data_IF_534714297200
#
_entry.id   IF_534714297200
#
_cell.length_a   1.000
_cell.length_b   1.000
_cell.length_c   1.000
_cell.angle_alpha   90.00
_cell.angle_beta   90.00
_cell.angle_gamma   90.00
#
_symmetry.space_group_name_H-M   'P 1'
#
loop_
_entity.id
_entity.type
_entity.pdbx_description
1 polymer ?
#
# COMPACT_ATOMS: atom_id res chain seq x y z
N UNK A 1 49.32 -7.01 -17.95
CA UNK A 1 48.99 -7.83 -17.14
C UNK A 1 47.51 -8.47 -16.66
N UNK A 2 46.36 -8.79 -17.60
CA UNK A 2 45.64 -9.11 -17.49
C UNK A 2 44.86 -10.38 -16.24
N UNK A 3 44.51 -9.64 -15.27
CA UNK A 3 43.46 -9.95 -14.41
C UNK A 3 42.81 -11.39 -14.54
N UNK A 4 43.30 -12.47 -13.50
CA UNK A 4 42.88 -14.09 -13.79
C UNK A 4 41.64 -14.32 -13.53
N UNK A 5 40.18 -15.00 -14.17
CA UNK A 5 39.08 -14.49 -14.10
C UNK A 5 38.61 -15.57 -13.45
N UNK A 6 37.56 -14.53 -12.48
CA UNK A 6 37.32 -15.39 -10.89
C UNK A 6 37.04 -17.03 -11.44
N UNK A 7 37.80 -17.88 -10.05
CA UNK A 7 37.10 -19.09 -10.09
C UNK A 7 35.82 -19.41 -9.65
N UNK A 8 35.54 -20.82 -9.81
CA UNK A 8 34.11 -21.22 -9.43
C UNK A 8 33.61 -21.10 -7.94
N UNK A 9 34.63 -20.87 -7.19
CA UNK A 9 34.19 -20.48 -5.29
C UNK A 9 34.04 -19.09 -5.45
N UNK A 10 34.93 -18.31 -6.03
CA UNK A 10 34.59 -16.88 -6.37
C UNK A 10 33.57 -16.51 -6.68
N UNK A 11 32.64 -16.87 -7.70
CA UNK A 11 31.80 -16.83 -8.30
C UNK A 11 30.44 -17.05 -7.89
N UNK A 12 30.62 -18.60 -6.58
CA UNK A 12 29.31 -18.86 -6.27
C UNK A 12 29.11 -17.99 -4.65
N UNK A 13 30.20 -17.47 -4.28
CA UNK A 13 30.51 -16.29 -3.15
C UNK A 13 29.94 -15.05 -4.11
N UNK A 14 29.89 -14.34 -4.84
CA UNK A 14 29.61 -13.56 -5.19
C UNK A 14 27.70 -13.39 -5.76
N UNK A 15 28.18 -14.63 -6.26
CA UNK A 15 26.35 -14.73 -6.32
C UNK A 15 25.54 -15.37 -5.38
N UNK A 16 25.93 -15.41 -4.50
CA UNK A 16 25.49 -15.79 -2.77
C UNK A 16 25.37 -13.76 -2.00
N UNK A 17 26.45 -13.35 -2.17
CA UNK A 17 26.23 -11.83 -2.29
C UNK A 17 25.17 -10.67 -2.78
N UNK A 18 25.10 -11.00 -3.59
CA UNK A 18 24.23 -10.53 -4.76
C UNK A 18 22.45 -10.81 -3.79
N UNK A 19 22.08 -12.26 -4.24
CA UNK A 19 21.43 -12.72 -3.42
C UNK A 19 20.91 -11.97 -2.64
N UNK A 20 22.03 -12.27 -1.51
CA UNK A 20 21.71 -11.54 0.15
C UNK A 20 21.36 -10.09 -0.11
N UNK A 21 21.99 -9.37 -0.60
CA UNK A 21 21.41 -7.96 -0.94
C UNK A 21 20.02 -7.64 -2.03
N UNK A 22 19.57 -8.83 -2.78
CA UNK A 22 18.49 -8.96 -3.63
C UNK A 22 17.37 -9.20 -2.27
N UNK A 23 17.42 -10.18 -1.41
CA UNK A 23 16.75 -10.29 -0.49
C UNK A 23 16.40 -9.16 0.70
N UNK A 24 17.88 -8.68 1.09
CA UNK A 24 17.50 -7.30 1.81
C UNK A 24 16.80 -6.47 1.15
N UNK A 25 16.94 -6.15 -0.08
CA UNK A 25 15.75 -5.10 -0.73
C UNK A 25 14.24 -5.33 -0.52
N UNK A 26 14.17 -6.61 -0.88
CA UNK A 26 12.79 -6.94 -0.84
C UNK A 26 12.13 -6.59 0.51
N UNK A 27 12.75 -6.47 1.54
CA UNK A 27 12.07 -5.97 2.39
C UNK A 27 11.77 -4.27 2.73
N UNK A 28 10.86 -3.76 2.29
CA UNK A 28 10.77 -2.36 2.26
C UNK A 28 11.03 -1.66 3.79
N UNK A 29 11.67 -0.49 3.83
CA UNK A 29 11.97 0.43 4.90
C UNK A 29 10.84 0.23 5.76
N UNK A 30 9.69 0.54 5.17
CA UNK A 30 8.76 0.85 5.93
C UNK A 30 8.21 -0.39 6.75
N UNK A 31 8.15 -1.61 5.77
CA UNK A 31 7.93 -3.02 6.82
C UNK A 31 8.98 -3.08 7.52
N UNK A 32 10.16 -2.68 7.48
CA UNK A 32 11.18 -3.00 8.83
C UNK A 32 10.87 -2.40 9.98
N UNK A 33 10.56 -0.56 9.72
CA UNK A 33 10.70 -0.03 10.92
C UNK A 33 8.84 -0.22 11.60
N UNK A 34 8.19 -0.52 10.99
CA UNK A 34 6.87 -1.13 11.90
C UNK A 34 7.35 -2.60 12.38
N UNK A 35 8.05 -3.37 11.46
CA UNK A 35 8.58 -4.39 12.68
C UNK A 35 9.22 -4.60 14.00
N UNK A 36 10.27 -3.12 13.57
CA UNK A 36 11.28 -3.20 14.50
C UNK A 36 10.50 -2.23 15.79
N UNK A 37 9.51 -1.93 15.75
CA UNK A 37 8.42 -0.82 16.67
C UNK A 37 7.91 -1.96 17.28
N UNK A 38 7.41 -3.00 17.02
CA UNK A 38 6.67 -3.84 17.60
C UNK A 38 7.58 -4.99 18.08
N UNK A 39 8.33 -5.44 17.36
CA UNK A 39 9.77 -6.20 18.20
C UNK A 39 10.38 -5.39 19.49
N UNK A 40 10.40 -4.10 19.37
CA UNK A 40 10.36 -2.98 19.92
C UNK A 40 9.66 -3.30 21.84
N UNK A 41 8.55 -3.34 21.37
CA UNK A 41 7.49 -3.80 22.54
C UNK A 41 7.51 -4.84 22.69
N UNK A 42 7.40 -5.81 22.26
CA UNK A 42 7.99 -7.52 22.39
C UNK A 42 9.19 -7.85 23.54
N UNK A 43 9.65 -7.07 22.67
CA UNK A 43 11.32 -7.14 23.96
C UNK A 43 10.88 -5.96 25.09
N UNK A 44 10.28 -5.44 25.71
CA UNK A 44 10.14 -4.62 26.97
C UNK A 44 8.91 -5.38 27.55
N UNK A 45 8.08 -6.12 26.63
CA UNK A 45 7.13 -7.00 27.50
C UNK A 45 8.08 -8.33 28.11
N UNK A 46 8.75 -8.78 27.16
CA UNK A 46 10.11 -10.07 27.76
C UNK A 46 10.28 -9.32 28.91
N UNK A 47 11.40 -8.24 29.14
CA UNK A 47 11.99 -7.70 30.01
C UNK A 47 11.11 -7.56 31.19
N UNK A 48 10.16 -6.92 31.12
CA UNK A 48 8.75 -6.76 32.40
C UNK A 48 9.08 -7.67 32.92
N UNK A 49 8.61 -8.73 32.14
CA UNK A 49 8.49 -10.38 32.87
C UNK A 49 9.46 -10.95 33.32
N UNK A 50 10.98 -10.14 33.31
CA UNK A 50 12.13 -11.08 33.51
C UNK A 50 13.10 -12.08 32.34
N UNK A 51 12.04 -12.17 31.80
CA UNK A 51 13.10 -12.68 30.00
C UNK A 51 13.60 -12.19 29.00
N UNK A 52 15.19 -12.30 28.09
CA UNK A 52 14.79 -12.60 27.37
C UNK A 52 14.28 -12.34 26.08
N UNK A 53 14.25 -11.59 25.47
CA UNK A 53 13.21 -11.16 23.84
C UNK A 53 13.28 -12.69 22.58
N UNK A 54 14.31 -13.21 23.18
CA UNK A 54 14.57 -14.85 22.43
C UNK A 54 14.19 -15.81 22.96
N UNK A 55 13.75 -15.84 24.47
CA UNK A 55 12.82 -16.78 24.61
C UNK A 55 14.03 -18.25 25.19
N UNK A 56 15.42 -17.64 24.96
CA UNK A 56 16.68 -18.48 25.40
C UNK A 56 16.50 -19.02 26.98
N UNK A 57 15.95 -18.01 27.73
CA UNK A 57 16.12 -18.77 28.93
C UNK A 57 15.37 -19.10 29.64
N UNK A 58 14.57 -19.59 28.67
CA UNK A 58 13.02 -20.61 29.05
C UNK A 58 13.14 -21.85 28.30
N UNK A 59 13.19 -23.09 29.25
CA UNK A 59 13.58 -24.14 28.84
C UNK A 59 12.08 -25.07 27.72
N UNK A 60 11.28 -24.43 28.50
CA UNK A 60 10.12 -25.58 27.93
C UNK A 60 9.45 -24.67 26.02
N UNK A 61 8.81 -25.39 25.28
CA UNK A 61 8.26 -24.56 23.89
C UNK A 61 6.79 -24.30 23.91
N UNK A 62 6.20 -24.94 25.14
CA UNK A 62 4.94 -24.77 25.71
C UNK A 62 4.67 -23.33 26.30
N UNK A 63 5.92 -23.24 27.14
CA UNK A 63 5.77 -21.74 28.16
C UNK A 63 6.46 -20.80 26.98
N UNK A 64 7.21 -20.90 25.89
CA UNK A 64 7.57 -19.81 24.60
C UNK A 64 5.95 -19.52 23.81
N UNK A 65 5.29 -20.65 23.88
CA UNK A 65 3.77 -19.93 23.05
C UNK A 65 2.91 -19.19 24.37
N UNK A 66 3.26 -19.53 25.37
CA UNK A 66 1.94 -19.11 26.73
C UNK A 66 2.66 -17.48 26.54
N UNK A 67 3.83 -17.06 26.83
CA UNK A 67 4.21 -15.88 26.88
C UNK A 67 3.93 -15.21 25.51
N UNK A 68 3.66 -15.71 23.92
CA UNK A 68 3.63 -15.09 23.06
C UNK A 68 1.92 -14.85 23.08
N UNK A 69 1.32 -15.19 23.67
CA UNK A 69 -0.04 -15.60 24.01
C UNK A 69 -0.67 -14.63 24.99
N UNK A 70 0.12 -14.40 26.12
CA UNK A 70 -0.15 -13.24 26.98
C UNK A 70 0.57 -11.63 26.23
N UNK A 71 1.41 -11.81 25.73
CA UNK A 71 1.73 -10.48 25.00
C UNK A 71 0.52 -9.82 23.99
N UNK A 72 0.24 -10.95 23.07
CA UNK A 72 -1.07 -11.02 22.09
C UNK A 72 -2.04 -10.05 22.67
N UNK A 73 -3.02 -10.84 24.30
CA UNK A 73 -3.49 -10.18 24.60
C UNK A 73 -3.03 -8.70 25.41
N UNK A 74 -1.83 -8.12 25.79
CA UNK A 74 -1.74 -7.22 26.09
C UNK A 74 -1.75 -6.19 25.02
N UNK A 75 -1.38 -6.81 23.71
CA UNK A 75 -1.04 -6.03 22.09
C UNK A 75 -2.93 -5.93 21.65
N UNK A 76 -3.63 -6.61 22.02
CA UNK A 76 -4.91 -6.35 21.71
C UNK A 76 -5.76 -5.10 22.93
N UNK A 77 -5.64 -5.26 23.91
CA UNK A 77 -5.84 -3.93 24.22
C UNK A 77 -5.18 -2.88 24.76
N UNK A 78 -4.00 -2.43 24.42
CA UNK A 78 -3.38 -1.32 23.87
C UNK A 78 -3.01 -0.69 22.48
N UNK A 79 -2.55 -1.82 21.92
CA UNK A 79 -2.34 -1.83 20.46
C UNK A 79 -0.80 -0.74 20.65
N UNK A 80 -0.63 -0.50 19.38
CA UNK A 80 0.31 0.70 19.24
C UNK A 80 0.19 2.15 19.94
N UNK A 81 -1.16 2.08 19.79
CA UNK A 81 -1.40 3.75 20.57
C UNK A 81 -2.01 4.16 21.59
N UNK A 82 -2.02 2.49 22.26
CA UNK A 82 -2.32 3.22 23.62
C UNK A 82 -4.18 2.78 23.47
N UNK A 83 -4.67 2.13 22.39
CA UNK A 83 -5.75 1.59 22.05
C UNK A 83 -6.08 0.43 21.72
N UNK A 84 -7.09 -0.13 21.77
CA UNK A 84 -7.72 -1.50 21.60
C UNK A 84 -7.59 -2.22 20.27
N UNK A 85 -7.00 -3.02 19.93
CA UNK A 85 -7.14 -3.44 18.60
C UNK A 85 -7.72 -4.53 18.05
N UNK A 86 -7.99 -4.72 16.60
CA UNK A 86 -8.77 -5.96 16.30
C UNK A 86 -7.45 -7.00 16.28
N UNK A 87 -8.39 -8.35 16.00
CA UNK A 87 -7.92 -9.38 15.78
C UNK A 87 -6.92 -9.99 15.12
N UNK A 88 -7.18 -9.27 13.72
CA UNK A 88 -6.34 -9.31 12.20
C UNK A 88 -4.85 -7.91 12.27
N UNK A 89 -4.67 -7.05 13.45
CA UNK A 89 -3.63 -6.45 13.67
C UNK A 89 -2.94 -6.97 14.71
N UNK A 90 -3.53 -7.74 15.57
CA UNK A 90 -2.91 -8.75 16.80
C UNK A 90 -2.43 -9.65 16.04
N UNK A 91 -2.84 -10.45 14.95
CA UNK A 91 -2.15 -11.63 13.81
C UNK A 91 -0.96 -11.03 13.44
N UNK A 92 -1.11 -9.48 12.61
CA UNK A 92 0.19 -8.67 12.21
C UNK A 92 1.37 -8.76 12.67
N UNK A 93 0.90 -8.07 13.92
CA UNK A 93 2.14 -7.93 14.93
C UNK A 93 2.69 -8.81 15.95
N UNK A 94 1.79 -10.15 15.66
CA UNK A 94 2.41 -11.30 16.22
C UNK A 94 3.41 -11.97 14.95
N UNK A 95 2.87 -11.40 13.85
CA UNK A 95 3.75 -12.26 12.34
C UNK A 95 5.34 -11.47 12.55
N UNK A 96 5.27 -9.89 13.07
CA UNK A 96 6.18 -9.60 13.33
C UNK A 96 7.55 -9.67 14.29
N UNK A 97 6.77 -10.02 15.33
CA UNK A 97 6.96 -10.57 16.57
C UNK A 97 8.14 -11.73 16.39
N UNK A 98 7.51 -13.28 15.73
CA UNK A 98 7.67 -14.26 15.19
C UNK A 98 9.19 -13.98 14.21
N UNK A 99 8.73 -12.84 13.29
CA UNK A 99 9.79 -12.85 12.58
C UNK A 99 11.17 -12.27 13.07
N UNK A 100 11.05 -11.03 14.32
CA UNK A 100 12.30 -10.58 15.16
C UNK A 100 13.11 -11.51 15.94
N UNK A 101 12.21 -13.03 16.01
CA UNK A 101 12.59 -14.04 16.91
C UNK A 101 13.83 -14.73 16.27
N UNK A 102 13.14 -15.15 14.80
CA UNK A 102 13.93 -15.70 13.86
C UNK A 102 15.13 -15.05 13.42
N UNK A 103 15.17 -13.31 13.01
CA UNK A 103 16.18 -12.77 13.09
C UNK A 103 17.39 -12.84 14.58
N UNK A 104 17.00 -13.51 15.41
CA UNK A 104 17.71 -13.50 16.24
C UNK A 104 18.29 -14.91 16.64
N UNK A 105 18.09 -15.22 15.16
CA UNK A 105 18.31 -17.49 15.15
C UNK A 105 17.80 -17.80 15.91
N UNK A 106 16.72 -17.59 16.67
CA UNK A 106 15.44 -18.72 17.44
C UNK A 106 14.49 -19.48 16.45
N UNK A 107 14.14 -19.96 16.47
CA UNK A 107 12.40 -20.91 16.02
C UNK A 107 11.52 -19.54 16.61
N UNK A 108 10.44 -19.66 15.42
CA UNK A 108 9.34 -18.91 15.58
C UNK A 108 8.03 -19.81 16.54
N UNK A 109 7.97 -18.98 17.95
CA UNK A 109 7.03 -19.97 18.90
C UNK A 109 5.14 -19.97 18.30
N UNK A 110 5.04 -19.64 17.50
CA UNK A 110 3.80 -19.92 16.81
C UNK A 110 3.55 -21.14 16.24
N UNK A 111 4.45 -21.18 15.79
CA UNK A 111 4.49 -22.57 14.91
C UNK A 111 4.71 -24.10 15.29
N UNK A 112 4.33 -25.14 14.69
CA UNK A 112 4.28 -26.28 15.75
C UNK A 112 5.50 -27.07 15.81
N UNK A 113 6.44 -27.23 15.32
CA UNK A 113 7.77 -27.23 15.27
C UNK A 113 9.23 -26.53 14.88
N UNK A 114 9.96 -26.47 15.17
CA UNK A 114 11.32 -26.10 14.52
C UNK A 114 11.27 -26.10 13.29
N UNK A 115 11.54 -24.96 11.92
CA UNK A 115 11.38 -25.44 10.47
C UNK A 115 10.03 -25.59 10.31
N UNK A 116 8.69 -25.97 10.91
CA UNK A 116 7.69 -26.18 10.19
C UNK A 116 7.07 -24.33 9.94
N UNK A 117 6.05 -24.17 8.83
CA UNK A 117 5.61 -23.06 9.21
C UNK A 117 4.36 -23.36 9.11
N UNK A 118 3.86 -24.33 9.84
CA UNK A 118 2.23 -25.12 10.00
C UNK A 118 2.15 -23.89 12.03
N UNK A 119 0.77 -23.29 12.17
CA UNK A 119 0.76 -22.45 13.16
C UNK A 119 0.28 -23.71 14.16
N UNK A 120 0.79 -23.51 15.68
CA UNK A 120 0.50 -24.36 16.39
C UNK A 120 -1.23 -24.27 16.62
N UNK A 121 -1.38 -25.39 17.20
CA UNK A 121 -3.48 -25.22 17.46
C UNK A 121 -3.67 -24.33 18.24
N UNK A 122 -3.27 -24.56 19.54
CA UNK A 122 -3.29 -23.60 20.52
C UNK A 122 -3.72 -21.62 20.13
N UNK A 123 -2.59 -21.45 19.02
CA UNK A 123 -2.11 -20.25 18.41
C UNK A 123 -3.48 -20.07 17.70
N UNK A 124 -3.94 -20.96 16.44
CA UNK A 124 -5.09 -20.78 15.94
C UNK A 124 -6.18 -20.65 16.30
N UNK A 125 -6.40 -21.25 17.16
CA UNK A 125 -7.75 -21.27 18.33
C UNK A 125 -8.05 -20.09 19.16
N UNK A 126 -6.74 -19.35 19.58
CA UNK A 126 -6.63 -18.05 20.42
C UNK A 126 -7.33 -17.12 19.66
N UNK A 127 -6.58 -17.15 18.37
CA UNK A 127 -6.72 -16.04 17.00
C UNK A 127 -8.23 -16.03 16.62
N UNK A 128 -9.12 -17.17 17.27
CA UNK A 128 -10.15 -17.38 16.31
C UNK A 128 -11.13 -17.28 17.56
N UNK A 129 -10.84 -17.32 18.88
CA UNK A 129 -11.61 -16.41 19.82
C UNK A 129 -11.63 -14.88 19.68
N UNK A 130 -10.32 -14.69 19.39
CA UNK A 130 -10.20 -12.97 19.18
C UNK A 130 -10.96 -12.80 17.73
N UNK A 131 -11.10 -13.01 16.88
CA UNK A 131 -11.85 -12.33 16.00
C UNK A 131 -13.29 -12.95 15.90
N UNK A 132 -13.78 -13.75 16.90
CA UNK A 132 -15.01 -13.80 17.29
C UNK A 132 -15.60 -12.57 17.77
N UNK A 133 -14.38 -12.57 18.66
CA UNK A 133 -14.58 -10.98 19.73
C UNK A 133 -14.60 -9.70 19.00
N UNK A 134 -14.33 -9.91 18.10
CA UNK A 134 -13.87 -8.39 16.98
C UNK A 134 -15.44 -7.86 16.64
N UNK A 135 -15.94 -6.67 16.96
CA UNK A 135 -17.29 -6.01 16.13
C UNK A 135 -17.71 -6.59 14.44
N UNK A 136 -18.18 -6.63 14.00
CA UNK A 136 -18.24 -6.64 12.38
C UNK A 136 -17.82 -5.99 11.95
N UNK A 137 -17.38 -6.05 10.96
CA UNK A 137 -16.32 -5.04 10.01
C UNK A 137 -17.61 -4.08 9.52
N UNK A 138 -17.21 -2.92 10.10
CA UNK A 138 -17.98 -1.39 9.06
C UNK A 138 -17.83 -1.32 7.91
N UNK A 139 -18.87 -2.41 6.87
CA UNK A 139 -18.93 -2.39 5.38
C UNK A 139 -19.03 -0.88 4.85
N UNK A 140 -18.07 -0.52 4.52
CA UNK A 140 -17.79 0.88 4.13
C UNK A 140 -18.95 0.40 2.09
N UNK A 141 -20.36 1.12 2.00
CA UNK A 141 -20.53 1.26 0.98
C UNK A 141 -19.72 1.56 -0.54
N UNK A 142 -19.56 0.46 -1.42
CA UNK A 142 -18.87 0.97 -2.44
C UNK A 142 -19.57 2.16 -3.41
N UNK A 143 -18.67 3.11 -3.47
CA UNK A 143 -18.98 4.31 -4.32
C UNK A 143 -19.19 3.79 -5.55
N UNK A 144 -20.59 4.30 -5.71
CA UNK A 144 -21.24 3.95 -7.07
C UNK A 144 -21.78 5.51 -7.76
N UNK A 145 -22.01 5.59 -8.95
CA UNK A 145 -22.11 6.49 -9.92
C UNK A 145 -23.14 7.70 -9.44
N UNK A 146 -24.35 7.40 -8.51
CA UNK A 146 -24.90 8.25 -7.68
C UNK A 146 -24.78 8.79 -6.44
N UNK A 147 -23.36 8.42 -5.81
CA UNK A 147 -22.60 8.94 -4.88
C UNK A 147 -21.78 9.69 -5.25
N UNK A 148 -20.60 10.29 -6.92
CA UNK A 148 -19.80 10.61 -7.18
C UNK A 148 -21.49 11.54 -8.26
N UNK A 149 -22.23 11.49 -8.55
CA UNK A 149 -23.09 12.76 -8.78
C UNK A 149 -23.74 13.56 -7.82
N UNK A 150 -24.07 12.89 -6.87
CA UNK A 150 -24.55 13.81 -5.24
C UNK A 150 -22.82 14.46 -5.06
N UNK A 151 -22.22 13.73 -4.34
CA UNK A 151 -20.90 14.65 -4.98
C UNK A 151 -20.45 15.91 -4.95
N UNK A 152 -20.90 15.56 -6.63
CA UNK A 152 -20.54 16.60 -7.47
C UNK A 152 -21.69 18.08 -7.70
N UNK A 153 -22.65 17.64 -7.12
CA UNK A 153 -23.64 18.85 -6.78
C UNK A 153 -23.79 19.45 -5.24
N UNK A 154 -23.24 18.55 -4.59
CA UNK A 154 -22.73 19.08 -2.97
C UNK A 154 -21.31 20.29 -3.02
N UNK A 155 -20.96 20.11 -4.16
CA UNK A 155 -19.30 20.95 -4.51
C UNK A 155 -19.41 22.47 -4.72
N UNK A 156 -19.61 23.35 -4.39
CA UNK A 156 -19.49 24.35 -4.54
C UNK A 156 -18.39 25.04 -5.39
N UNK A 157 -18.77 24.97 -6.66
CA UNK A 157 -17.69 25.51 -7.95
C UNK A 157 -17.44 26.96 -8.12
N UNK A 158 -19.03 27.66 -7.83
CA UNK A 158 -18.45 29.08 -7.48
C UNK A 158 -17.87 29.53 -6.53
N UNK A 159 -17.56 29.14 -5.17
CA UNK A 159 -16.99 29.58 -4.55
C UNK A 159 -15.42 30.19 -5.12
N UNK A 160 -15.66 31.66 -4.52
CA UNK A 160 -14.37 32.38 -5.39
C UNK A 160 -12.86 32.07 -4.51
N UNK A 161 -12.32 31.22 -3.64
CA UNK A 161 -11.69 30.80 -3.25
C UNK A 161 -10.65 29.65 -3.79
N UNK A 162 -12.08 28.71 -3.33
CA UNK A 162 -12.24 27.46 -3.32
C UNK A 162 -12.75 26.52 -4.93
N UNK A 163 -13.07 27.18 -5.92
CA UNK A 163 -14.23 26.87 -6.54
C UNK A 163 -13.24 25.97 -7.86
N UNK A 164 -12.20 26.33 -7.67
CA UNK A 164 -11.33 25.62 -8.85
C UNK A 164 -10.71 24.89 -8.66
N UNK A 165 -10.29 24.49 -6.96
CA UNK A 165 -10.03 23.81 -6.00
C UNK A 165 -11.36 22.27 -6.08
N UNK A 166 -12.34 22.58 -5.62
CA UNK A 166 -13.61 21.91 -5.67
C UNK A 166 -13.41 20.78 -6.98
N UNK A 167 -13.72 21.62 -8.24
CA UNK A 167 -13.24 21.37 -9.55
C UNK A 167 -12.58 20.15 -9.61
N UNK A 168 -11.50 20.72 -9.40
CA UNK A 168 -10.53 19.41 -9.63
C UNK A 168 -10.42 18.05 -8.59
N UNK A 169 -10.87 18.43 -7.40
CA UNK A 169 -11.01 17.32 -6.88
C UNK A 169 -12.84 16.47 -7.39
N UNK A 170 -13.61 17.05 -7.68
CA UNK A 170 -14.85 16.27 -8.36
C UNK A 170 -14.25 15.45 -9.67
N UNK A 171 -13.31 15.89 -10.48
CA UNK A 171 -12.58 15.55 -11.54
C UNK A 171 -11.48 14.38 -10.70
N UNK A 172 -11.03 14.67 -10.19
CA UNK A 172 -10.05 13.36 -9.38
C UNK A 172 -10.77 12.40 -8.88
N UNK A 173 -11.89 12.56 -8.55
CA UNK A 173 -12.64 11.45 -7.77
C UNK A 173 -13.47 10.72 -8.83
N UNK A 174 -13.78 11.21 -9.56
CA UNK A 174 -14.54 10.74 -11.04
C UNK A 174 -13.52 9.35 -11.91
N UNK A 175 -12.72 10.60 -12.06
CA UNK A 175 -11.02 9.78 -12.78
C UNK A 175 -10.74 8.22 -11.70
N UNK A 176 -10.44 8.66 -10.46
CA UNK A 176 -9.99 7.88 -9.35
C UNK A 176 -10.84 6.71 -9.34
N UNK A 177 -12.42 7.02 -9.84
CA UNK A 177 -13.31 5.63 -9.37
C UNK A 177 -13.58 4.71 -11.09
N UNK A 178 -13.73 5.08 -12.03
CA UNK A 178 -13.16 4.15 -13.32
C UNK A 178 -12.28 4.15 -13.61
N UNK A 179 -11.09 4.40 -13.14
CA UNK A 179 -9.59 4.08 -13.44
C UNK A 179 -9.42 3.22 -12.27
N UNK A 180 -10.14 2.69 -10.75
CA UNK A 180 -10.09 2.25 -9.99
C UNK A 180 -8.58 2.75 -8.96
N UNK A 181 -8.38 3.54 -9.17
CA UNK A 181 -7.45 4.15 -8.24
C UNK A 181 -7.08 4.70 -6.85
N UNK A 182 -6.15 3.99 -6.44
CA UNK A 182 -5.70 4.39 -4.56
C UNK A 182 -5.73 5.82 -4.83
N UNK A 183 -5.76 6.22 -3.20
CA UNK A 183 -6.20 7.77 -3.13
C UNK A 183 -4.69 7.98 -3.43
N UNK A 184 -3.39 7.17 -2.86
CA UNK A 184 -2.13 7.38 -3.06
C UNK A 184 -1.57 7.33 -4.56
N UNK A 185 -2.25 7.04 -6.01
CA UNK A 185 -1.92 7.14 -6.84
C UNK A 185 -2.47 8.16 -7.94
N UNK A 186 -3.02 9.31 -7.25
CA UNK A 186 -3.92 10.68 -7.59
C UNK A 186 -3.87 11.58 -6.84
N UNK A 187 -3.06 11.40 -5.41
CA UNK A 187 -2.58 12.78 -4.92
C UNK A 187 -1.32 12.07 -4.16
N UNK A 188 -0.48 13.18 -4.34
CA UNK A 188 1.01 13.51 -3.24
C UNK A 188 0.69 12.95 -2.42
N UNK A 189 1.15 11.25 -2.18
CA UNK A 189 1.00 10.80 -0.94
C UNK A 189 2.75 10.80 0.01
N UNK A 190 2.60 10.30 0.72
CA UNK A 190 3.89 10.08 1.89
C UNK A 190 4.87 9.32 1.09
N UNK A 191 5.90 9.91 1.39
CA UNK A 191 7.77 9.43 0.36
C UNK A 191 7.54 7.89 0.64
N UNK A 192 6.82 6.88 1.48
CA UNK A 192 6.84 5.70 2.15
C UNK A 192 5.94 4.79 1.45
N UNK A 193 5.08 5.52 0.33
CA UNK A 193 4.03 4.48 -0.31
C UNK A 193 4.39 3.59 -1.34
N UNK A 194 3.93 2.20 -1.20
CA UNK A 194 4.66 1.74 -2.78
C UNK A 194 3.92 2.02 -4.05
N UNK A 195 2.93 3.08 -3.84
CA UNK A 195 1.84 3.20 -4.87
C UNK A 195 2.83 4.61 -5.41
N UNK A 196 3.28 4.74 -6.78
CA UNK A 196 3.81 6.75 -6.89
C UNK A 196 2.12 6.85 -7.49
N UNK A 197 2.33 8.42 -7.06
CA UNK A 197 1.70 9.01 -8.27
C UNK A 197 1.60 8.92 -9.82
N UNK A 198 0.51 9.04 -10.28
CA UNK A 198 0.74 9.42 -11.51
C UNK A 198 0.82 10.33 -11.81
N UNK A 199 1.84 10.41 -12.86
CA UNK A 199 2.69 11.26 -13.91
C UNK A 199 1.75 12.00 -15.18
N UNK A 200 1.89 13.05 -15.63
CA UNK A 200 1.35 13.26 -16.90
C UNK A 200 1.91 12.67 -17.69
N UNK A 201 3.28 12.28 -18.16
CA UNK A 201 3.52 10.71 -18.50
C UNK A 201 3.35 9.74 -19.30
N UNK A 202 2.45 9.18 -17.80
CA UNK A 202 1.48 7.69 -17.83
C UNK A 202 -0.11 8.06 -18.67
N UNK A 203 -0.16 8.98 -18.88
CA UNK A 203 -1.63 9.80 -19.46
C UNK A 203 -1.75 9.26 -20.98
N UNK A 204 -2.30 8.44 -21.76
CA UNK A 204 -2.37 9.04 -23.18
C UNK A 204 -3.62 9.50 -23.65
N UNK A 205 -3.58 10.34 -24.35
CA UNK A 205 -5.24 10.98 -24.76
C UNK A 205 -4.41 10.71 -26.43
N UNK A 206 -6.20 9.93 -26.73
CA UNK A 206 -6.47 9.61 -28.50
C UNK A 206 -6.84 10.42 -28.99
N UNK A 207 -6.64 11.81 -29.83
CA UNK A 207 -6.96 12.86 -30.61
C UNK A 207 -6.63 12.76 -32.12
N UNK A 208 -8.02 12.41 -32.84
CA UNK A 208 -8.01 12.33 -34.39
C UNK A 208 -6.94 11.36 -34.63
N UNK A 209 -7.44 10.13 -33.63
CA UNK A 209 -6.46 8.89 -34.48
C UNK A 209 -5.22 8.95 -33.85
N UNK A 210 -4.81 9.55 -33.49
CA UNK A 210 -3.07 9.39 -32.51
C UNK A 210 -3.64 9.29 -31.28
N UNK A 211 -2.29 8.41 -30.60
CA UNK A 211 -2.60 8.17 -29.36
C UNK A 211 -0.96 8.72 -28.68
N UNK A 212 -1.45 10.14 -27.79
CA UNK A 212 -0.26 11.00 -27.97
C UNK A 212 -0.36 11.25 -26.03
N UNK A 213 1.01 10.94 -25.62
CA UNK A 213 0.94 11.08 -24.32
C UNK A 213 0.93 12.64 -23.66
N UNK A 214 -0.16 12.53 -22.44
CA UNK A 214 -0.55 13.90 -22.16
C UNK A 214 0.32 14.92 -22.26
N UNK A 215 2.07 15.02 -21.98
CA UNK A 215 2.80 16.19 -22.34
C UNK A 215 2.82 16.77 -23.76
N UNK A 216 2.36 15.83 -24.03
CA UNK A 216 2.66 16.21 -25.99
C UNK A 216 1.20 16.21 -26.94
N UNK A 217 0.21 16.13 -25.57
CA UNK A 217 -0.93 16.63 -26.38
C UNK A 217 -1.12 18.67 -25.99
N UNK A 218 -2.07 18.65 -27.20
CA UNK A 218 -2.43 19.92 -26.63
C UNK A 218 -3.59 20.11 -26.39
N UNK A 219 -2.83 20.57 -24.89
CA UNK A 219 -3.76 21.06 -23.61
C UNK A 219 -4.37 22.21 -23.57
N UNK A 220 -3.94 23.25 -24.27
CA UNK A 220 -4.34 24.20 -24.53
C UNK A 220 -5.81 24.57 -25.62
N UNK A 221 -5.96 23.57 -26.16
CA UNK A 221 -7.13 23.46 -27.47
C UNK A 221 -8.35 23.75 -26.42
N UNK A 222 -9.55 24.64 -27.00
CA UNK A 222 -10.32 24.81 -26.28
C UNK A 222 -11.37 23.16 -26.66
N UNK A 223 -10.46 22.83 -27.74
CA UNK A 223 -11.33 21.41 -28.32
C UNK A 223 -10.97 20.51 -27.78
N UNK A 224 -9.72 20.12 -26.87
CA UNK A 224 -9.22 19.25 -26.06
C UNK A 224 -10.67 17.96 -26.09
N UNK A 225 -11.35 18.71 -24.71
CA UNK A 225 -12.52 17.66 -24.50
C UNK A 225 -13.71 16.74 -25.39
N UNK A 226 -14.00 17.24 -26.56
CA UNK A 226 -14.58 16.99 -27.36
C UNK A 226 -13.72 16.31 -28.32
N UNK A 227 -12.47 16.44 -28.85
CA UNK A 227 -12.03 15.93 -29.27
C UNK A 227 -11.05 14.23 -29.26
N UNK A 228 -11.16 14.38 -28.36
CA UNK A 228 -10.80 13.05 -27.55
C UNK A 228 -11.35 11.91 -27.36
N UNK A 229 -11.07 11.15 -28.23
CA UNK A 229 -11.59 10.08 -28.75
C UNK A 229 -11.19 8.21 -27.35
N UNK A 230 -10.31 8.39 -26.96
CA UNK A 230 -10.05 7.71 -25.68
C UNK A 230 -9.05 8.42 -24.84
N UNK A 231 -8.98 8.08 -23.58
CA UNK A 231 -7.98 8.26 -22.75
C UNK A 231 -7.93 7.03 -21.75
N UNK A 232 -6.40 6.78 -21.78
CA UNK A 232 -5.44 5.57 -20.91
C UNK A 232 -5.07 5.68 -20.00
N UNK A 233 -4.78 5.20 -18.49
CA UNK A 233 -3.68 5.76 -18.00
C UNK A 233 -3.14 4.43 -17.90
N UNK A 234 -1.89 4.40 -18.26
CA UNK A 234 -0.60 3.35 -17.99
C UNK A 234 0.21 3.32 -16.35
N UNK A 235 -0.30 1.85 -15.87
CA UNK A 235 0.08 1.55 -14.23
C UNK A 235 1.79 1.06 -14.42
N UNK A 236 2.84 2.20 -14.68
CA UNK A 236 4.04 1.84 -14.46
C UNK A 236 4.29 0.94 -13.20
N UNK A 237 3.80 1.22 -11.79
CA UNK A 237 4.53 0.90 -10.77
C UNK A 237 3.13 1.02 -9.80
N UNK A 238 2.18 -0.59 -9.77
CA UNK A 238 1.53 -0.90 -8.84
C UNK A 238 1.67 -1.71 -7.46
N UNK A 239 1.25 -1.82 -6.34
CA UNK A 239 1.37 -2.37 -5.25
C UNK A 239 1.32 -3.99 -5.46
N UNK A 240 0.37 -4.42 -6.15
CA UNK A 240 0.30 -5.58 -7.18
C UNK A 240 1.40 -6.55 -7.91
N UNK A 241 2.11 -5.30 -8.18
CA UNK A 241 3.38 -5.65 -9.19
C UNK A 241 3.23 -5.79 -10.86
N UNK A 242 2.05 -5.50 -10.93
CA UNK A 242 1.21 -5.35 -12.50
C UNK A 242 2.41 -3.64 -13.06
N UNK A 243 3.33 -4.38 -13.89
CA UNK A 243 3.39 -2.71 -14.58
C UNK A 243 3.26 -2.85 -16.23
N UNK A 244 3.37 -1.54 -16.54
CA UNK A 244 3.00 -1.52 -17.98
C UNK A 244 1.47 -1.73 -18.12
N UNK A 245 0.24 -2.17 -17.74
CA UNK A 245 -0.63 -1.97 -18.02
C UNK A 245 -1.33 -1.07 -18.62
N UNK A 246 -2.43 -1.05 -19.33
CA UNK A 246 -2.61 0.40 -19.54
C UNK A 246 -4.26 -0.04 -19.36
N UNK A 247 -5.36 0.97 -19.04
CA UNK A 247 -6.59 0.67 -18.69
C UNK A 247 -6.85 2.09 -19.77
N UNK A 248 -8.28 1.90 -20.60
CA UNK A 248 -8.51 3.37 -21.49
C UNK A 248 -9.97 3.13 -21.51
N UNK A 249 -10.42 4.38 -21.23
CA UNK A 249 -12.17 4.78 -21.44
C UNK A 249 -12.53 5.39 -22.48
N UNK A 250 -13.62 5.15 -23.09
CA UNK A 250 -14.16 5.96 -23.78
C UNK A 250 -15.03 7.20 -23.22
N UNK A 251 -15.01 8.40 -23.94
CA UNK A 251 -16.05 9.31 -23.56
C UNK A 251 -17.56 8.90 -23.48
N UNK A 252 -18.37 9.22 -23.11
CA UNK A 252 -20.02 9.37 -22.21
C UNK A 252 -20.31 10.61 -22.51
N UNK A 253 -21.76 10.32 -23.08
CA UNK A 253 -22.65 11.63 -23.06
C UNK A 253 -22.54 12.27 -21.60
N UNK A 254 -22.56 11.80 -20.71
CA UNK A 254 -22.36 12.73 -19.74
C UNK A 254 -20.91 13.64 -19.17
N UNK A 255 -21.59 15.02 -18.72
CA UNK A 255 -20.62 15.66 -18.75
C UNK A 255 -19.94 16.09 -17.34
N UNK A 256 -20.44 15.41 -16.48
CA UNK A 256 -20.33 15.07 -15.12
C UNK A 256 -19.17 14.11 -14.69
N UNK A 257 -20.21 13.24 -15.32
CA UNK A 257 -19.43 11.55 -15.23
C UNK A 257 -18.49 10.79 -16.13
N UNK A 258 -18.29 11.63 -17.26
CA UNK A 258 -17.35 11.58 -17.96
C UNK A 258 -16.06 11.38 -18.05
N UNK A 259 -15.25 10.02 -17.88
CA UNK A 259 -14.12 9.97 -17.44
C UNK A 259 -13.27 10.23 -17.98
N UNK A 260 -13.02 10.44 -19.50
CA UNK A 260 -12.09 11.24 -20.45
C UNK A 260 -12.30 12.19 -20.19
N UNK A 261 -13.70 13.32 -20.14
CA UNK A 261 -13.69 14.61 -19.67
C UNK A 261 -13.02 15.14 -18.78
N UNK A 262 -13.09 14.19 -17.33
CA UNK A 262 -12.73 14.16 -16.29
C UNK A 262 -11.14 14.19 -16.43
N UNK A 263 -10.65 13.27 -16.73
CA UNK A 263 -9.08 13.02 -16.67
C UNK A 263 -8.49 14.12 -17.72
N UNK A 264 -9.28 14.51 -18.88
CA UNK A 264 -8.70 15.87 -19.37
C UNK A 264 -8.80 17.20 -18.86
N UNK A 265 -9.73 17.35 -17.81
CA UNK A 265 -9.73 18.30 -16.71
C UNK A 265 -8.46 18.50 -15.95
N UNK A 266 -8.84 17.31 -15.67
CA UNK A 266 -7.43 17.09 -14.35
C UNK A 266 -5.67 17.32 -15.25
N UNK A 267 -5.28 16.76 -16.34
CA UNK A 267 -4.24 16.94 -16.83
C UNK A 267 -4.45 18.02 -17.46
N UNK A 268 -4.87 18.81 -18.05
CA UNK A 268 -5.15 20.13 -18.61
C UNK A 268 -4.78 21.28 -17.18
N UNK A 269 -5.10 21.09 -16.44
CA UNK A 269 -4.77 21.81 -15.39
C UNK A 269 -3.35 21.84 -14.26
N UNK A 270 -3.27 20.34 -14.15
CA UNK A 270 -2.12 19.63 -13.55
C UNK A 270 -0.26 20.73 -15.05
N UNK A 271 -0.87 20.50 -16.02
CA UNK A 271 0.08 21.49 -17.31
C UNK A 271 0.38 22.54 -16.84
N UNK A 272 -0.49 23.53 -16.77
CA UNK A 272 -0.56 24.91 -16.48
C UNK A 272 -0.01 25.46 -15.57
N UNK A 273 0.54 24.46 -14.45
CA UNK A 273 1.34 24.81 -13.87
C UNK A 273 0.77 26.25 -12.67
N UNK A 274 -0.47 26.56 -12.48
CA UNK A 274 -1.72 26.97 -11.55
C UNK A 274 -0.88 26.35 -10.36
N UNK A 275 0.11 26.88 -9.45
CA UNK A 275 0.33 26.79 -8.24
C UNK A 275 -1.17 27.45 -7.32
N UNK A 276 -1.69 26.55 -6.79
CA UNK A 276 -3.21 27.09 -5.20
C UNK A 276 -2.34 28.43 -5.27
N UNK A 277 -3.13 29.17 -5.32
CA UNK A 277 -3.12 30.55 -4.59
C UNK A 277 -3.41 30.45 -3.18
#
# INVERSE_FOLDING_TARGET
>A
MAAAAPGPRDRSVADLGAALEVAAQANTVKHRRGGDKIFGRWATFCRDLGHDPSLRDIADREDHLCFVLAFAQSFREEGQTGLPVRAGTVETALAAMGKGITDLGEYDPRHEAVGSKRNHPLYRSFLAVLKDQDDPAKRVHPVNTVILEQHQHTLDFDHREHGKFNAHCANLCVAGFFWPLRPAEYTYGAPDTRSQAFLLRDVHLTIAGACLHAPSAPLNDVNLLSDTAFAHLEFADQKNTVKGKRIGHQPTNDNFLCPVKALCRVVRRTASGSEPD
#
